data_IF_445622184198
#
_entry.id   IF_445622184198
#
_cell.length_a   1.000
_cell.length_b   1.000
_cell.length_c   1.000
_cell.angle_alpha   90.00
_cell.angle_beta   90.00
_cell.angle_gamma   90.00
#
_symmetry.space_group_name_H-M   'P 1'
#
loop_
_entity.id
_entity.type
_entity.pdbx_description
1 polymer ?
#
# COMPACT_ATOMS: atom_id res chain seq x y z
N UNK A 1 2.30 1.06 71.82
CA UNK A 1 2.27 -0.32 71.74
C UNK A 1 2.94 -1.22 70.59
N UNK A 2 2.62 -0.78 69.49
CA UNK A 2 3.50 -1.36 68.14
C UNK A 2 4.94 -1.26 68.19
N UNK A 3 5.58 0.17 68.08
CA UNK A 3 6.75 0.57 68.11
C UNK A 3 7.92 -0.31 68.90
N UNK A 4 7.13 -0.95 70.17
CA UNK A 4 8.09 -1.35 71.30
C UNK A 4 8.22 -2.61 71.03
N UNK A 5 7.51 -3.66 69.93
CA UNK A 5 7.85 -4.83 69.51
C UNK A 5 8.55 -5.28 68.35
N UNK A 6 8.77 -3.86 67.55
CA UNK A 6 8.98 -4.31 66.36
C UNK A 6 11.04 -4.03 66.51
N UNK A 7 11.07 -2.99 67.58
CA UNK A 7 12.64 -2.88 68.47
C UNK A 7 13.44 -3.98 69.07
N UNK A 8 12.26 -4.90 69.50
CA UNK A 8 12.64 -6.05 69.98
C UNK A 8 12.86 -7.07 69.01
N UNK A 9 12.05 -6.98 67.68
CA UNK A 9 12.56 -7.97 67.26
C UNK A 9 13.79 -8.21 66.10
N UNK A 10 13.94 -6.60 65.76
CA UNK A 10 15.21 -6.00 65.20
C UNK A 10 16.30 -7.04 65.97
N UNK A 11 16.60 -6.10 67.65
CA UNK A 11 17.94 -6.63 68.04
C UNK A 11 18.05 -8.16 68.40
N UNK A 12 16.77 -9.01 68.00
CA UNK A 12 16.87 -10.37 68.52
C UNK A 12 17.24 -10.58 67.37
N UNK A 13 16.90 -10.65 65.97
CA UNK A 13 17.86 -11.15 64.78
C UNK A 13 19.19 -10.70 64.63
N UNK A 14 19.68 -9.30 65.19
CA UNK A 14 21.14 -8.98 64.86
C UNK A 14 21.64 -9.55 65.90
N UNK A 15 21.52 -9.95 67.24
CA UNK A 15 22.19 -11.09 68.01
C UNK A 15 22.37 -12.61 67.60
N UNK A 16 21.07 -12.75 66.53
CA UNK A 16 21.20 -14.22 66.22
C UNK A 16 21.94 -14.77 65.00
N UNK A 17 22.31 -13.37 63.98
CA UNK A 17 23.20 -13.39 62.86
C UNK A 17 24.41 -13.33 63.21
N UNK A 18 24.95 -12.04 64.46
CA UNK A 18 26.55 -12.22 65.14
C UNK A 18 27.03 -13.51 65.56
N UNK A 19 25.94 -14.22 65.86
CA UNK A 19 26.52 -15.79 67.32
C UNK A 19 26.36 -16.59 65.43
N UNK A 20 25.68 -16.33 64.27
CA UNK A 20 26.53 -17.38 63.84
C UNK A 20 27.38 -17.22 63.08
N UNK A 21 27.86 -15.88 62.60
CA UNK A 21 28.94 -15.75 62.13
C UNK A 21 30.25 -15.77 62.61
N UNK A 22 30.01 -15.83 64.21
CA UNK A 22 31.06 -16.50 65.34
C UNK A 22 31.37 -17.25 65.27
N UNK A 23 30.55 -18.62 65.13
CA UNK A 23 30.06 -19.53 65.06
C UNK A 23 31.06 -20.09 63.34
N UNK A 24 30.50 -19.80 62.70
CA UNK A 24 31.44 -20.08 61.34
C UNK A 24 33.04 -19.66 60.91
N UNK A 25 32.98 -18.46 62.00
CA UNK A 25 34.65 -18.05 62.07
C UNK A 25 35.63 -19.00 62.51
N UNK A 26 34.72 -19.70 63.70
CA UNK A 26 35.56 -20.41 64.83
C UNK A 26 35.37 -21.47 64.06
N UNK A 27 34.76 -22.37 63.34
CA UNK A 27 34.91 -23.53 62.93
C UNK A 27 35.92 -23.14 61.52
N UNK A 28 35.99 -22.23 60.79
CA UNK A 28 36.85 -22.57 59.68
C UNK A 28 38.37 -22.57 60.60
N UNK A 29 38.54 -21.38 61.59
CA UNK A 29 39.89 -21.53 62.34
C UNK A 29 40.82 -22.68 62.74
N UNK A 30 39.37 -23.67 63.22
CA UNK A 30 40.11 -25.05 63.52
C UNK A 30 40.14 -25.96 62.57
N UNK A 31 39.79 -25.59 61.30
CA UNK A 31 39.81 -26.44 60.67
C UNK A 31 41.02 -26.61 59.80
N UNK A 32 41.48 -25.21 59.50
CA UNK A 32 42.70 -25.04 59.42
C UNK A 32 44.21 -25.31 60.27
N UNK A 33 44.46 -25.08 61.22
CA UNK A 33 44.76 -25.67 62.57
C UNK A 33 44.87 -26.89 62.43
N UNK A 34 43.75 -27.77 62.19
CA UNK A 34 44.07 -29.37 62.54
C UNK A 34 44.80 -30.64 61.64
N UNK A 35 45.70 -29.16 60.22
CA UNK A 35 46.30 -29.48 59.24
C UNK A 35 47.87 -29.86 59.51
N UNK A 36 47.95 -29.10 60.07
CA UNK A 36 49.63 -28.87 60.57
C UNK A 36 50.19 -29.40 61.89
N UNK A 37 50.01 -30.68 62.25
CA UNK A 37 50.80 -31.27 63.23
C UNK A 37 50.76 -32.99 63.31
N UNK A 38 51.33 -33.52 62.69
CA UNK A 38 52.20 -34.62 63.15
C UNK A 38 52.69 -35.05 61.82
N UNK A 39 53.98 -34.73 61.45
CA UNK A 39 54.81 -35.97 60.61
C UNK A 39 55.95 -36.55 61.61
N UNK A 40 55.36 -38.01 61.18
CA UNK A 40 55.87 -38.98 62.34
C UNK A 40 56.73 -39.99 61.28
N UNK A 41 57.24 -39.60 60.23
CA UNK A 41 58.48 -40.83 59.42
C UNK A 41 57.56 -41.84 58.88
N UNK A 42 56.73 -42.00 58.73
CA UNK A 42 55.62 -43.38 57.76
C UNK A 42 54.78 -42.48 56.42
N UNK A 43 55.18 -40.95 57.01
CA UNK A 43 53.81 -40.12 56.00
C UNK A 43 54.31 -40.14 54.45
N UNK A 44 55.71 -40.45 54.10
CA UNK A 44 56.09 -40.39 53.14
C UNK A 44 55.54 -41.64 51.91
N UNK A 45 55.12 -42.72 52.46
CA UNK A 45 54.53 -43.77 52.18
C UNK A 45 52.94 -43.32 51.97
N UNK A 46 52.67 -42.96 53.25
CA UNK A 46 50.93 -42.96 53.51
C UNK A 46 50.79 -41.86 52.36
N UNK A 47 51.00 -40.93 52.14
CA UNK A 47 51.19 -39.66 51.54
C UNK A 47 51.78 -40.21 50.18
N UNK A 48 52.09 -41.01 49.59
CA UNK A 48 52.07 -41.56 48.39
C UNK A 48 51.38 -42.37 47.86
N UNK A 49 50.74 -43.24 48.65
CA UNK A 49 49.58 -43.85 48.80
C UNK A 49 48.52 -43.31 48.88
N UNK A 50 48.02 -42.37 49.66
CA UNK A 50 46.90 -41.19 49.30
C UNK A 50 46.64 -40.67 47.54
N UNK A 51 48.43 -39.71 47.55
CA UNK A 51 48.14 -39.11 46.05
C UNK A 51 48.05 -40.38 44.86
N UNK A 52 48.30 -41.69 45.09
CA UNK A 52 48.39 -42.46 44.26
C UNK A 52 46.72 -42.70 44.03
N UNK A 53 45.97 -42.47 45.16
CA UNK A 53 44.42 -42.96 45.27
C UNK A 53 43.80 -41.87 44.64
N UNK A 54 44.47 -40.22 44.48
CA UNK A 54 43.51 -39.33 44.75
C UNK A 54 43.76 -39.33 42.33
N UNK A 55 44.81 -39.57 42.19
CA UNK A 55 45.24 -39.55 41.06
C UNK A 55 44.59 -40.96 40.63
N UNK A 56 44.23 -42.42 40.97
CA UNK A 56 43.79 -43.15 40.26
C UNK A 56 41.97 -42.66 40.50
N UNK A 57 41.35 -41.72 41.43
CA UNK A 57 40.13 -41.13 41.75
C UNK A 57 39.75 -40.01 40.19
N UNK A 58 40.67 -39.23 39.80
CA UNK A 58 40.64 -38.41 38.58
C UNK A 58 40.51 -38.89 37.99
N UNK A 59 41.65 -40.42 37.34
CA UNK A 59 41.48 -41.21 36.00
C UNK A 59 40.02 -41.33 36.05
N UNK A 60 39.59 -42.33 37.49
CA UNK A 60 38.38 -42.71 36.91
C UNK A 60 36.94 -41.73 36.51
N UNK A 61 37.40 -40.35 37.01
CA UNK A 61 36.57 -39.31 36.58
C UNK A 61 36.47 -38.84 35.42
N UNK A 62 37.56 -39.38 34.71
CA UNK A 62 38.01 -38.49 33.41
C UNK A 62 37.67 -39.89 32.30
N UNK A 63 37.49 -40.91 32.94
CA UNK A 63 37.09 -42.00 31.89
C UNK A 63 35.50 -42.20 32.15
N UNK A 64 34.92 -41.69 33.17
CA UNK A 64 33.66 -41.53 33.34
C UNK A 64 33.13 -40.24 32.10
N UNK A 65 33.83 -39.36 32.13
CA UNK A 65 33.50 -38.10 31.89
C UNK A 65 33.69 -38.79 29.70
N UNK A 66 34.45 -39.14 29.86
CA UNK A 66 35.14 -39.77 28.42
C UNK A 66 33.93 -40.46 27.66
N UNK A 67 33.41 -41.77 28.48
CA UNK A 67 32.42 -42.78 28.13
C UNK A 67 31.30 -42.01 28.07
N UNK A 68 30.47 -41.35 28.91
CA UNK A 68 29.59 -40.80 29.24
C UNK A 68 29.14 -39.61 28.21
N UNK A 69 30.49 -39.32 27.79
CA UNK A 69 30.32 -38.05 26.63
C UNK A 69 29.75 -36.59 27.37
N UNK A 70 30.41 -36.63 28.58
CA UNK A 70 29.83 -35.25 29.12
C UNK A 70 30.06 -34.14 28.08
N UNK A 71 29.18 -33.21 27.37
CA UNK A 71 29.31 -31.90 26.79
C UNK A 71 30.06 -32.61 25.64
N UNK A 72 30.06 -33.44 25.08
CA UNK A 72 30.83 -33.49 24.00
C UNK A 72 32.51 -34.02 24.05
N UNK A 73 32.58 -33.96 25.30
CA UNK A 73 34.58 -34.15 25.88
C UNK A 73 34.80 -35.37 24.65
N UNK A 74 34.10 -36.76 24.91
CA UNK A 74 34.88 -37.70 24.49
C UNK A 74 34.88 -37.81 23.05
N UNK A 75 33.42 -37.37 22.66
CA UNK A 75 33.40 -37.36 20.96
C UNK A 75 34.44 -36.67 20.08
N UNK A 76 34.66 -35.37 20.63
CA UNK A 76 34.60 -33.95 20.00
C UNK A 76 36.26 -33.46 20.20
N UNK A 77 36.54 -33.65 21.67
CA UNK A 77 38.05 -33.56 22.31
C UNK A 77 39.39 -34.45 22.36
N UNK A 78 38.46 -35.60 22.89
CA UNK A 78 39.10 -36.59 22.75
C UNK A 78 39.55 -37.75 21.95
N UNK A 79 38.65 -37.90 21.23
CA UNK A 79 38.32 -38.70 19.74
C UNK A 79 39.71 -38.52 18.68
N UNK A 80 39.90 -37.51 18.63
CA UNK A 80 41.11 -36.79 17.70
C UNK A 80 42.55 -37.81 18.26
N UNK A 81 42.37 -38.05 19.46
CA UNK A 81 43.95 -38.04 20.13
C UNK A 81 43.90 -39.10 21.10
N UNK A 82 42.93 -40.13 20.44
CA UNK A 82 43.11 -41.22 21.68
C UNK A 82 42.41 -43.06 20.46
N UNK A 83 42.02 -42.13 19.51
CA UNK A 83 40.98 -43.18 18.19
C UNK A 83 42.30 -44.03 18.04
N UNK A 84 43.68 -43.87 17.88
CA UNK A 84 44.74 -44.71 17.05
C UNK A 84 45.71 -45.21 18.22
N UNK A 85 45.38 -44.97 18.90
CA UNK A 85 45.89 -45.75 20.12
C UNK A 85 44.91 -47.53 20.79
N UNK A 86 45.88 -48.64 20.18
CA UNK A 86 45.07 -49.20 20.65
C UNK A 86 45.19 -49.69 22.16
N UNK A 87 44.03 -50.49 22.73
CA UNK A 87 43.33 -50.83 24.07
C UNK A 87 42.49 -49.48 24.46
N UNK A 88 43.17 -48.77 24.13
CA UNK A 88 42.53 -46.68 24.95
C UNK A 88 41.70 -46.18 24.20
N UNK A 89 41.40 -46.80 22.79
CA UNK A 89 40.23 -46.44 22.30
C UNK A 89 38.82 -47.19 22.53
N UNK A 90 39.12 -48.09 23.56
CA UNK A 90 37.77 -48.84 24.20
C UNK A 90 37.09 -48.29 24.72
N UNK A 91 37.80 -46.91 25.61
CA UNK A 91 37.05 -45.91 26.40
C UNK A 91 36.59 -44.83 26.27
N UNK A 92 36.98 -44.38 24.59
CA UNK A 92 36.12 -43.43 23.59
C UNK A 92 34.54 -44.10 23.73
N UNK A 93 33.53 -42.97 23.92
CA UNK A 93 32.10 -43.29 23.58
C UNK A 93 31.87 -44.10 22.23
N UNK A 94 30.88 -45.04 22.28
CA UNK A 94 30.42 -46.17 20.73
C UNK A 94 30.17 -44.20 19.85
N UNK A 95 30.91 -44.75 18.90
CA UNK A 95 30.91 -44.23 17.82
C UNK A 95 29.87 -44.82 16.76
N UNK A 96 29.16 -44.34 15.97
CA UNK A 96 28.42 -44.27 14.51
C UNK A 96 29.79 -44.27 13.38
N UNK A 97 31.45 -44.96 13.63
CA UNK A 97 32.03 -44.98 12.83
C UNK A 97 32.15 -46.30 12.36
N UNK A 98 31.13 -47.25 12.33
CA UNK A 98 31.24 -47.60 10.87
C UNK A 98 30.56 -47.66 9.60
N UNK A 99 31.53 -47.03 8.84
CA UNK A 99 30.73 -46.41 7.43
C UNK A 99 30.33 -47.01 6.44
N UNK A 100 29.79 -47.89 6.90
CA UNK A 100 28.36 -47.96 5.70
C UNK A 100 28.18 -47.02 5.17
N UNK A 101 27.98 -46.41 4.44
CA UNK A 101 27.62 -45.58 3.02
C UNK A 101 26.75 -46.10 2.88
N UNK A 102 26.15 -46.60 3.48
CA UNK A 102 24.44 -46.43 3.53
C UNK A 102 23.62 -45.25 3.41
N UNK A 103 24.33 -44.58 2.58
CA UNK A 103 23.55 -43.27 1.88
C UNK A 103 22.38 -44.13 0.98
N UNK A 104 21.04 -43.85 1.38
CA UNK A 104 20.14 -44.38 0.71
C UNK A 104 19.92 -43.56 -0.62
N UNK A 105 20.81 -43.54 -1.47
CA UNK A 105 20.52 -42.83 -2.69
C UNK A 105 19.76 -43.51 -3.54
N UNK A 106 18.58 -42.71 -4.52
CA UNK A 106 18.10 -43.79 -4.86
C UNK A 106 18.15 -44.66 -6.03
N UNK A 107 19.41 -44.53 -6.29
CA UNK A 107 19.95 -45.67 -7.70
C UNK A 107 21.12 -46.16 -6.96
N UNK A 108 21.31 -47.61 -7.37
CA UNK A 108 22.15 -48.97 -6.79
C UNK A 108 23.25 -49.31 -7.98
N UNK A 109 23.45 -48.13 -9.05
CA UNK A 109 24.51 -48.57 -10.41
C UNK A 109 24.49 -47.38 -11.03
N UNK A 110 25.63 -46.96 -11.80
CA UNK A 110 25.88 -46.30 -12.75
C UNK A 110 24.64 -45.53 -13.93
N UNK A 111 24.04 -46.86 -14.27
CA UNK A 111 23.30 -46.93 -14.88
C UNK A 111 21.75 -46.35 -14.17
N UNK A 112 21.20 -46.02 -13.17
CA UNK A 112 20.29 -45.77 -12.50
C UNK A 112 20.73 -44.23 -11.77
N UNK A 113 22.12 -44.12 -12.00
CA UNK A 113 22.38 -42.72 -11.18
C UNK A 113 22.35 -42.00 -12.54
N UNK A 114 22.96 -42.13 -13.90
CA UNK A 114 22.74 -41.85 -15.11
C UNK A 114 21.11 -41.59 -15.80
N UNK A 115 20.37 -42.16 -15.52
CA UNK A 115 18.66 -42.30 -15.10
C UNK A 115 18.17 -41.18 -14.21
N UNK A 116 18.60 -41.12 -13.20
CA UNK A 116 17.87 -40.08 -11.97
C UNK A 116 18.45 -38.78 -12.61
N UNK A 117 19.78 -38.94 -12.41
CA UNK A 117 20.47 -37.43 -13.36
C UNK A 117 19.71 -36.49 -14.32
N UNK A 118 19.28 -37.50 -15.18
CA UNK A 118 18.23 -37.19 -16.43
C UNK A 118 17.21 -36.69 -15.80
N UNK A 119 16.33 -37.17 -15.13
CA UNK A 119 14.88 -37.07 -14.80
C UNK A 119 15.23 -35.49 -13.98
N UNK A 120 16.51 -35.33 -13.22
CA UNK A 120 16.66 -34.40 -12.09
C UNK A 120 16.70 -32.93 -13.42
N UNK A 121 17.53 -33.05 -13.84
CA UNK A 121 17.77 -32.41 -15.56
C UNK A 121 16.57 -31.67 -15.84
N UNK A 122 15.46 -32.99 -16.43
CA UNK A 122 14.38 -32.49 -16.83
C UNK A 122 13.21 -31.15 -15.70
N UNK A 123 13.40 -32.11 -14.10
CA UNK A 123 12.55 -31.75 -13.48
C UNK A 123 13.08 -29.87 -13.26
N UNK A 124 14.10 -29.91 -13.18
CA UNK A 124 15.19 -28.16 -13.10
C UNK A 124 14.91 -27.45 -14.64
N UNK A 125 14.43 -27.94 -15.75
CA UNK A 125 14.23 -27.69 -17.23
C UNK A 125 12.91 -27.03 -17.11
N UNK A 126 11.77 -27.57 -16.46
CA UNK A 126 10.35 -27.96 -15.79
C UNK A 126 10.11 -26.75 -15.56
N UNK A 127 10.72 -26.99 -13.95
CA UNK A 127 11.01 -25.58 -12.86
C UNK A 127 11.41 -24.07 -13.32
N UNK A 128 12.19 -24.09 -13.55
CA UNK A 128 12.61 -23.22 -14.46
C UNK A 128 11.59 -22.77 -15.43
N UNK A 129 11.12 -23.18 -16.23
CA UNK A 129 10.25 -22.83 -17.82
C UNK A 129 9.20 -22.27 -16.84
N UNK A 130 8.60 -23.12 -15.77
CA UNK A 130 7.05 -22.52 -14.83
C UNK A 130 7.63 -20.88 -14.01
N UNK A 131 8.92 -20.68 -13.25
CA UNK A 131 9.40 -19.46 -13.00
C UNK A 131 9.56 -18.99 -14.04
N UNK A 132 9.42 -18.65 -15.48
CA UNK A 132 9.66 -17.64 -16.14
C UNK A 132 8.45 -17.22 -16.68
N UNK A 133 7.33 -18.29 -16.86
CA UNK A 133 5.88 -18.21 -16.90
C UNK A 133 5.39 -16.85 -15.28
N UNK A 134 5.38 -17.74 -14.55
CA UNK A 134 5.07 -16.86 -13.43
C UNK A 134 5.82 -15.68 -12.95
N UNK A 135 7.06 -15.62 -13.67
CA UNK A 135 7.46 -14.16 -13.98
C UNK A 135 6.80 -12.96 -14.67
N UNK A 136 6.56 -13.42 -16.16
CA UNK A 136 5.80 -12.80 -17.12
C UNK A 136 4.41 -12.46 -16.14
N UNK A 137 3.97 -13.68 -15.60
CA UNK A 137 2.37 -13.58 -15.27
C UNK A 137 2.41 -11.98 -14.33
N UNK A 138 3.35 -12.08 -13.52
CA UNK A 138 3.55 -11.63 -12.11
C UNK A 138 3.80 -9.90 -12.74
N UNK A 139 4.59 -9.63 -13.85
CA UNK A 139 5.21 -8.09 -14.44
C UNK A 139 3.62 -8.11 -15.46
N UNK A 140 2.64 -8.79 -16.37
CA UNK A 140 1.53 -8.60 -16.46
C UNK A 140 0.67 -8.40 -15.73
N UNK A 141 0.27 -8.36 -14.57
CA UNK A 141 -0.07 -8.11 -13.37
C UNK A 141 0.00 -6.81 -12.92
N UNK A 142 1.01 -6.74 -12.38
CA UNK A 142 1.94 -5.25 -12.27
C UNK A 142 1.55 -4.05 -13.25
N UNK A 143 1.40 -4.10 -14.27
CA UNK A 143 1.23 -3.57 -15.61
C UNK A 143 -0.37 -3.50 -15.69
N UNK A 144 -1.36 -3.84 -15.60
CA UNK A 144 -2.47 -4.14 -15.21
C UNK A 144 -2.80 -3.28 -14.17
N UNK A 145 -2.08 -3.84 -12.58
CA UNK A 145 -2.45 -2.93 -12.00
C UNK A 145 -2.19 -1.17 -11.81
N UNK A 146 -1.12 -1.06 -12.29
CA UNK A 146 -0.61 0.49 -12.58
C UNK A 146 -1.87 0.89 -13.54
N UNK A 147 -2.24 0.19 -14.58
CA UNK A 147 -3.23 0.74 -15.23
C UNK A 147 -4.91 1.15 -14.80
N UNK A 148 -5.18 -0.14 -14.12
CA UNK A 148 -6.24 0.76 -13.05
C UNK A 148 -6.26 1.71 -12.07
N UNK A 149 -5.12 1.60 -11.37
CA UNK A 149 -5.16 3.22 -10.50
C UNK A 149 -4.79 4.10 -11.54
N UNK A 150 -4.22 4.47 -12.96
CA UNK A 150 -4.50 5.58 -13.54
C UNK A 150 -6.21 5.58 -13.78
N UNK A 151 -6.96 4.65 -14.37
CA UNK A 151 -8.29 4.81 -14.62
C UNK A 151 -8.78 5.15 -13.37
N UNK A 152 -8.41 5.06 -12.10
CA UNK A 152 -9.26 5.07 -11.19
C UNK A 152 -9.18 7.07 -10.60
N UNK A 153 -8.00 6.81 -10.56
CA UNK A 153 -7.37 8.68 -10.67
C UNK A 153 -8.04 9.39 -11.70
N UNK A 154 -8.13 8.66 -12.86
CA UNK A 154 -9.00 9.54 -13.84
C UNK A 154 -10.31 10.21 -13.58
N UNK A 155 -10.66 9.00 -13.63
CA UNK A 155 -12.29 8.72 -13.41
C UNK A 155 -12.67 9.95 -11.81
N UNK A 156 -11.60 9.89 -10.79
CA UNK A 156 -11.77 10.99 -9.77
C UNK A 156 -12.05 12.05 -10.22
N UNK A 157 -10.44 12.69 -11.13
CA UNK A 157 -10.48 13.90 -11.53
C UNK A 157 -11.99 14.32 -12.61
N UNK A 158 -12.27 13.35 -13.26
CA UNK A 158 -13.44 13.61 -14.11
C UNK A 158 -14.65 14.51 -13.34
N UNK A 159 -14.94 13.10 -12.29
CA UNK A 159 -16.26 13.52 -11.37
C UNK A 159 -16.03 14.71 -10.76
N UNK A 160 -14.92 15.05 -9.91
CA UNK A 160 -14.93 16.53 -9.49
C UNK A 160 -14.85 17.47 -10.79
N UNK A 161 -14.26 17.56 -12.29
CA UNK A 161 -14.04 18.50 -12.92
C UNK A 161 -15.93 18.87 -13.13
N UNK A 162 -16.53 17.21 -13.21
CA UNK A 162 -17.90 17.81 -13.36
C UNK A 162 -18.69 17.98 -12.65
N UNK A 163 -18.43 17.75 -11.00
CA UNK A 163 -18.99 18.93 -9.79
C UNK A 163 -18.80 20.38 -9.85
N UNK A 164 -17.34 20.72 -10.20
CA UNK A 164 -17.13 22.18 -10.18
C UNK A 164 -17.95 23.05 -11.44
N UNK A 165 -18.16 22.08 -12.95
CA UNK A 165 -18.91 22.09 -13.87
C UNK A 165 -20.42 22.56 -13.65
N UNK A 166 -20.61 21.74 -13.21
CA UNK A 166 -22.12 21.82 -12.06
C UNK A 166 -22.26 22.89 -11.35
N UNK A 167 -21.31 23.35 -10.57
CA UNK A 167 -21.56 24.24 -9.38
C UNK A 167 -21.37 25.58 -10.15
N UNK A 168 -20.47 26.25 -11.40
CA UNK A 168 -20.46 26.99 -12.27
C UNK A 168 -21.31 27.47 -12.71
N UNK A 169 -22.33 26.48 -13.68
CA UNK A 169 -23.31 26.63 -14.22
C UNK A 169 -24.37 27.04 -13.65
N UNK A 170 -24.68 26.64 -12.32
CA UNK A 170 -26.15 26.55 -10.91
C UNK A 170 -25.57 27.90 -10.35
N UNK A 171 -24.60 27.96 -9.72
CA UNK A 171 -24.23 28.81 -8.86
C UNK A 171 -22.77 29.96 -8.74
N UNK A 172 -22.58 30.28 -10.41
CA UNK A 172 -22.03 31.48 -10.56
C UNK A 172 -22.91 32.67 -10.19
N UNK A 173 -21.61 33.63 -10.65
CA UNK A 173 -22.23 34.97 -10.27
C UNK A 173 -23.06 35.63 -11.87
N UNK A 174 -22.79 35.04 -12.45
CA UNK A 174 -23.74 34.93 -14.06
C UNK A 174 -24.89 34.34 -14.22
N UNK A 175 -25.20 33.13 -13.11
CA UNK A 175 -26.25 32.40 -13.24
C UNK A 175 -27.72 33.04 -12.32
N UNK A 176 -28.78 32.44 -13.44
CA UNK A 176 -30.30 32.67 -13.54
C UNK A 176 -30.40 32.68 -11.69
N UNK A 177 -31.20 33.17 -10.87
CA UNK A 177 -31.79 33.72 -9.81
C UNK A 177 -32.00 31.80 -9.23
N UNK A 178 -31.22 31.37 -8.27
CA UNK A 178 -31.66 29.89 -7.55
C UNK A 178 -32.75 29.96 -7.81
N UNK A 179 -34.09 30.43 -7.63
CA UNK A 179 -35.34 30.06 -7.65
C UNK A 179 -35.95 29.86 -8.73
N UNK A 180 -35.56 30.68 -9.87
CA UNK A 180 -35.86 30.14 -11.57
C UNK A 180 -35.01 29.25 -11.81
N UNK A 181 -33.77 28.90 -11.54
CA UNK A 181 -33.29 27.36 -11.55
C UNK A 181 -33.94 26.00 -10.97
N UNK A 182 -33.94 26.29 -9.64
CA UNK A 182 -35.40 25.48 -9.00
C UNK A 182 -36.63 25.30 -9.96
N UNK A 183 -37.47 26.07 -10.47
CA UNK A 183 -38.47 26.28 -11.20
C UNK A 183 -38.41 25.61 -12.28
N UNK A 184 -37.14 25.67 -12.80
CA UNK A 184 -36.95 25.19 -14.40
C UNK A 184 -36.59 23.57 -14.40
N UNK A 185 -35.73 23.08 -13.14
CA UNK A 185 -35.48 21.66 -13.11
C UNK A 185 -36.72 21.13 -12.60
N UNK A 186 -37.31 21.25 -11.47
CA UNK A 186 -39.21 20.96 -11.00
C UNK A 186 -40.29 21.18 -12.17
N UNK A 187 -40.01 22.04 -13.44
CA UNK A 187 -41.12 21.86 -14.43
C UNK A 187 -40.50 21.27 -15.44
N UNK A 188 -38.93 20.82 -15.81
CA UNK A 188 -38.70 20.27 -16.79
C UNK A 188 -38.94 18.53 -16.84
N UNK A 189 -39.64 17.91 -17.47
CA UNK A 189 -40.01 16.59 -18.19
C UNK A 189 -38.57 16.53 -18.74
N UNK A 190 -37.68 15.25 -18.15
CA UNK A 190 -36.40 14.84 -18.71
C UNK A 190 -36.33 14.38 -20.48
N UNK A 191 -37.33 14.37 -20.83
CA UNK A 191 -37.70 13.93 -22.64
C UNK A 191 -38.03 15.18 -23.45
N UNK A 192 -38.14 15.95 -22.73
CA UNK A 192 -38.66 17.52 -23.43
C UNK A 192 -37.37 18.45 -23.76
N UNK A 193 -36.28 18.47 -22.46
CA UNK A 193 -35.21 19.08 -22.18
C UNK A 193 -34.16 19.10 -23.44
N UNK A 194 -33.94 17.97 -24.66
CA UNK A 194 -33.28 18.12 -25.52
C UNK A 194 -33.98 18.67 -26.68
N UNK A 195 -35.65 18.95 -26.92
CA UNK A 195 -36.10 19.65 -27.56
C UNK A 195 -36.25 21.43 -27.52
N UNK A 196 -36.26 21.35 -25.92
CA UNK A 196 -35.88 22.79 -25.60
C UNK A 196 -34.94 23.46 -26.00
N UNK A 197 -33.87 22.58 -25.81
CA UNK A 197 -32.56 23.35 -25.87
C UNK A 197 -32.01 23.36 -27.52
N UNK A 198 -32.72 22.44 -28.27
CA UNK A 198 -33.06 22.65 -30.05
C UNK A 198 -32.97 24.27 -30.31
N UNK A 199 -34.55 24.30 -29.92
CA UNK A 199 -35.25 25.07 -30.09
C UNK A 199 -34.90 26.35 -29.50
N UNK A 200 -33.97 26.52 -28.27
CA UNK A 200 -33.22 28.18 -27.65
C UNK A 200 -31.87 27.86 -28.66
N UNK A 201 -31.40 27.04 -29.13
CA UNK A 201 -30.18 27.52 -29.70
C UNK A 201 -30.34 27.48 -31.44
N UNK A 202 -31.88 26.85 -32.04
CA UNK A 202 -32.33 27.57 -33.17
C UNK A 202 -32.52 29.12 -33.04
N UNK A 203 -33.56 29.70 -31.80
CA UNK A 203 -33.72 30.97 -31.84
C UNK A 203 -32.99 31.69 -31.56
N UNK A 204 -31.54 31.13 -30.56
CA UNK A 204 -30.64 32.02 -30.73
C UNK A 204 -29.68 32.71 -31.84
N UNK A 205 -29.60 31.71 -32.98
CA UNK A 205 -28.89 31.69 -34.39
C UNK A 205 -30.05 32.57 -35.23
N UNK A 206 -31.07 32.45 -35.38
CA UNK A 206 -31.74 33.40 -35.71
C UNK A 206 -32.06 34.59 -35.50
N UNK A 207 -31.81 34.82 -33.78
CA UNK A 207 -31.79 36.36 -33.21
C UNK A 207 -30.58 37.16 -33.75
N UNK A 208 -29.50 36.37 -33.63
CA UNK A 208 -27.98 36.46 -33.77
C UNK A 208 -28.25 36.78 -35.42
N UNK A 209 -28.88 36.71 -36.49
CA UNK A 209 -28.90 36.86 -37.99
C UNK A 209 -29.39 38.22 -38.21
N UNK A 210 -30.95 37.81 -37.19
CA UNK A 210 -31.19 39.44 -37.66
C UNK A 210 -30.99 40.50 -37.09
N UNK A 211 -30.22 40.13 -35.59
CA UNK A 211 -29.40 41.52 -34.82
C UNK A 211 -28.39 41.76 -36.52
N UNK A 212 -27.95 41.19 -37.19
CA UNK A 212 -26.84 41.37 -37.66
C UNK A 212 -27.53 42.42 -39.22
N UNK A 213 -28.82 41.71 -39.47
CA UNK A 213 -29.47 42.62 -40.18
C UNK A 213 -30.28 44.13 -39.80
N UNK A 214 -30.51 43.77 -39.26
CA UNK A 214 -30.49 45.45 -37.70
C UNK A 214 -29.99 46.30 -37.94
N UNK A 215 -28.49 45.75 -37.50
CA UNK A 215 -27.44 46.49 -37.88
C UNK A 215 -26.46 47.01 -39.06
N UNK A 216 -26.90 46.27 -39.85
CA UNK A 216 -26.85 46.66 -41.45
C UNK A 216 -27.91 47.46 -41.95
N UNK A 217 -29.18 47.77 -42.00
CA UNK A 217 -29.75 48.09 -42.45
C UNK A 217 -30.11 49.50 -41.74
N UNK A 218 -30.01 49.89 -40.15
CA UNK A 218 -30.21 50.88 -39.37
C UNK A 218 -29.11 51.67 -39.42
N UNK A 219 -27.45 51.17 -40.10
CA UNK A 219 -26.56 52.07 -40.80
C UNK A 219 -26.91 52.40 -41.92
N UNK A 220 -28.01 51.87 -42.91
CA UNK A 220 -27.95 52.29 -44.26
C UNK A 220 -28.99 53.62 -44.12
N UNK A 221 -28.76 54.31 -45.57
CA UNK A 221 -29.50 55.80 -45.48
C UNK A 221 -31.27 54.86 -45.55
N UNK A 222 -32.17 55.64 -45.36
CA UNK A 222 -33.31 55.12 -45.18
C UNK A 222 -33.77 54.42 -46.60
N UNK A 223 -33.59 55.56 -47.51
CA UNK A 223 -34.36 55.55 -48.93
C UNK A 223 -33.61 54.41 -48.75
N UNK A 224 -32.22 54.07 -49.30
CA UNK A 224 -31.80 53.19 -50.02
C UNK A 224 -31.83 51.64 -49.19
N UNK A 225 -32.43 51.55 -47.92
CA UNK A 225 -32.95 50.16 -47.06
C UNK A 225 -34.01 50.25 -47.98
N UNK A 226 -34.96 51.42 -48.01
CA UNK A 226 -36.69 51.22 -48.13
C UNK A 226 -36.68 50.58 -49.46
N UNK A 227 -35.64 50.74 -50.77
CA UNK A 227 -35.73 50.35 -51.98
C UNK A 227 -35.11 48.90 -52.08
N UNK A 228 -34.56 48.81 -51.07
CA UNK A 228 -34.27 47.23 -51.23
C UNK A 228 -35.10 46.12 -50.32
N UNK A 229 -36.08 46.65 -49.41
CA UNK A 229 -37.17 45.94 -48.74
C UNK A 229 -38.28 46.06 -49.56
N UNK A 230 -38.22 47.25 -50.41
CA UNK A 230 -39.34 47.04 -51.83
C UNK A 230 -39.21 45.84 -52.74
N UNK A 231 -38.40 45.59 -53.32
CA UNK A 231 -37.45 44.54 -53.58
C UNK A 231 -37.87 43.43 -53.17
N UNK A 232 -38.26 43.03 -52.14
CA UNK A 232 -38.53 41.61 -50.96
C UNK A 232 -39.89 40.95 -51.07
N UNK A 233 -40.34 41.17 -51.64
CA UNK A 233 -41.67 41.10 -51.85
C UNK A 233 -42.37 39.45 -51.73
N UNK A 234 -41.60 38.59 -51.99
CA UNK A 234 -41.55 37.28 -51.65
C UNK A 234 -41.39 36.51 -49.84
N UNK A 235 -40.53 38.02 -49.39
CA UNK A 235 -39.90 37.31 -48.08
C UNK A 235 -40.20 38.32 -46.89
N UNK A 236 -41.62 39.54 -46.82
CA UNK A 236 -41.64 40.16 -46.56
C UNK A 236 -41.98 40.28 -44.54
N UNK A 237 -41.91 39.15 -44.66
CA UNK A 237 -41.82 38.50 -43.07
C UNK A 237 -40.38 38.67 -42.63
N UNK A 238 -39.49 38.51 -43.66
CA UNK A 238 -37.75 38.72 -43.04
C UNK A 238 -37.97 40.19 -42.70
N UNK A 239 -38.56 41.34 -43.62
CA UNK A 239 -38.26 42.69 -43.59
C UNK A 239 -39.04 43.15 -42.96
N UNK A 240 -40.55 42.42 -42.15
CA UNK A 240 -40.93 42.86 -40.86
C UNK A 240 -40.10 42.70 -39.86
N UNK A 241 -39.50 41.19 -39.76
CA UNK A 241 -38.83 41.19 -38.26
C UNK A 241 -37.50 41.89 -38.04
N UNK A 242 -36.75 42.39 -39.46
CA UNK A 242 -35.83 43.45 -39.16
C UNK A 242 -35.84 44.89 -38.52
N UNK A 243 -37.72 45.23 -39.09
CA UNK A 243 -37.87 46.54 -38.74
C UNK A 243 -38.71 46.73 -37.53
N UNK A 244 -39.38 45.33 -36.95
CA UNK A 244 -39.31 45.36 -35.41
C UNK A 244 -38.40 45.27 -34.63
N UNK A 245 -37.28 44.59 -35.21
CA UNK A 245 -36.13 44.93 -34.04
C UNK A 245 -35.24 45.92 -34.10
N UNK A 246 -35.40 47.10 -35.02
CA UNK A 246 -34.89 48.33 -35.20
C UNK A 246 -35.60 49.18 -33.81
N UNK A 247 -34.74 50.36 -33.90
CA UNK A 247 -35.24 51.00 -33.08
C UNK A 247 -36.30 52.26 -33.88
N UNK A 248 -37.76 53.10 -33.28
CA UNK A 248 -38.68 53.04 -34.03
C UNK A 248 -38.46 54.60 -34.79
N UNK A 249 -37.24 54.96 -34.42
CA UNK A 249 -37.14 56.08 -35.51
C UNK A 249 -36.23 55.53 -36.63
N UNK A 250 -35.63 54.51 -36.70
CA UNK A 250 -34.95 54.23 -38.26
C UNK A 250 -36.16 53.04 -38.76
N UNK A 251 -36.66 52.42 -37.94
CA UNK A 251 -38.18 51.89 -38.47
C UNK A 251 -39.46 52.80 -39.30
N UNK A 252 -39.38 53.66 -38.87
CA UNK A 252 -40.34 55.25 -38.69
C UNK A 252 -40.00 55.58 -40.36
N UNK A 253 -38.44 55.69 -40.71
CA UNK A 253 -38.04 56.68 -41.57
C UNK A 253 -37.73 55.61 -42.64
N UNK A 254 -37.58 54.50 -42.38
CA UNK A 254 -37.53 53.52 -43.79
C UNK A 254 -39.03 53.22 -44.49
N UNK A 255 -39.66 52.87 -43.35
CA UNK A 255 -41.12 52.39 -43.72
C UNK A 255 -42.00 54.10 -44.42
N UNK A 256 -41.36 54.85 -44.09
CA UNK A 256 -41.71 56.44 -45.02
C UNK A 256 -41.38 56.54 -46.11
N UNK A 257 -40.41 55.72 -46.29
CA UNK A 257 -39.92 55.62 -47.71
C UNK A 257 -39.82 54.35 -48.67
N UNK A 258 -40.59 53.20 -48.42
CA UNK A 258 -40.84 52.21 -48.76
C UNK A 258 -42.45 52.76 -50.03
N UNK A 259 -42.50 51.83 -50.80
CA UNK A 259 -43.95 52.03 -51.61
C UNK A 259 -45.45 51.87 -50.37
N UNK A 260 -46.31 52.39 -51.14
CA UNK A 260 -47.34 52.07 -50.01
C UNK A 260 -47.75 51.30 -49.80
N UNK A 261 -47.95 50.15 -51.08
CA UNK A 261 -48.27 48.73 -50.80
C UNK A 261 -47.84 48.06 -49.87
N UNK A 262 -46.23 47.88 -50.38
CA UNK A 262 -44.96 47.34 -49.68
C UNK A 262 -45.06 47.50 -48.03
N UNK A 263 -45.26 49.06 -47.53
CA UNK A 263 -45.46 49.39 -45.90
C UNK A 263 -46.56 49.11 -45.41
N UNK A 264 -47.67 48.61 -46.38
CA UNK A 264 -48.79 48.73 -45.36
C UNK A 264 -48.74 46.85 -45.53
N UNK A 265 -48.69 46.35 -46.03
CA UNK A 265 -48.53 44.26 -46.44
C UNK A 265 -47.20 44.30 -44.48
N UNK A 266 -45.90 45.05 -45.22
CA UNK A 266 -45.17 44.71 -43.56
C UNK A 266 -45.72 45.72 -42.75
N UNK A 267 -46.11 46.77 -42.54
CA UNK A 267 -46.85 47.06 -41.19
C UNK A 267 -48.45 46.01 -40.81
N UNK A 268 -48.80 45.61 -41.38
CA UNK A 268 -49.66 44.41 -41.10
C UNK A 268 -49.44 42.81 -40.56
N UNK A 269 -48.45 42.57 -41.04
CA UNK A 269 -47.33 41.79 -40.72
C UNK A 269 -47.02 41.73 -38.89
N UNK A 270 -46.21 42.91 -39.05
CA UNK A 270 -45.81 43.53 -38.18
C UNK A 270 -46.55 43.61 -37.16
N UNK A 271 -48.41 43.47 -37.30
CA UNK A 271 -49.34 43.45 -36.33
C UNK A 271 -49.84 42.87 -35.97
N UNK A 272 -49.22 41.39 -35.14
CA UNK A 272 -50.06 40.14 -34.68
C UNK A 272 -51.39 40.34 -34.28
N UNK A 273 -52.44 40.05 -35.09
CA UNK A 273 -53.86 40.35 -34.31
C UNK A 273 -54.11 39.63 -33.23
N UNK A 274 -54.64 40.59 -32.73
CA UNK A 274 -55.40 39.71 -31.34
C UNK A 274 -55.74 38.40 -31.10
#
# INVERSE_FOLDING_TARGET
MAEEMDKKAAKKAEKARKKAEKKAAKNMETDLENTEEEEGSSSKLAVALVTLVIIIVWLAILTLLIKWDVGGFGSTVMRPLLKDIPYVNRILPDSEDDLSTEEDYPYKNMDEAVAYIKELEQELAQAQQGSSENSAYIADLEAQSLKLKEYEANEAAFEEEKEKFYNEVVFSDQAPDIEQYKEYYESIDPDNAELLYKQVVEQQQTDSKISDYVKGYSQMKPKEAAAIFDTMTDNLNLVAQILENMDAQSRADILGKMNSDTAAKVTEIMNPSE
#
